data_IF_706853035259
#
_entry.id   IF_706853035259
#
_cell.length_a   1.000
_cell.length_b   1.000
_cell.length_c   1.000
_cell.angle_alpha   90.00
_cell.angle_beta   90.00
_cell.angle_gamma   90.00
#
_symmetry.space_group_name_H-M   'P 1'
#
loop_
_entity.id
_entity.type
_entity.pdbx_description
1 polymer ?
#
# COMPACT_ATOMS: atom_id res chain seq x y z
N UNK A 1 6.23 -4.76 -25.45
CA UNK A 1 6.44 -4.36 -24.06
C UNK A 1 5.35 -3.30 -23.86
N UNK A 2 4.45 -3.70 -23.04
CA UNK A 2 3.04 -2.96 -22.27
C UNK A 2 4.04 -1.74 -21.33
N UNK A 3 3.95 -0.60 -21.85
CA UNK A 3 4.21 0.13 -20.80
C UNK A 3 4.07 0.47 -19.32
N UNK A 4 4.24 0.22 -18.94
CA UNK A 4 3.32 -0.15 -16.84
C UNK A 4 2.53 1.36 -16.93
N UNK A 5 2.89 2.57 -17.66
CA UNK A 5 2.96 3.82 -17.96
C UNK A 5 0.67 3.52 -18.10
N UNK A 6 0.31 2.89 -19.03
CA UNK A 6 -0.80 2.99 -19.35
C UNK A 6 -1.85 2.33 -18.16
N UNK A 7 -1.46 1.38 -17.72
CA UNK A 7 -2.27 0.77 -16.63
C UNK A 7 -2.04 1.73 -15.50
N UNK A 8 -1.03 2.60 -15.18
CA UNK A 8 -1.05 3.75 -14.22
C UNK A 8 -2.14 4.63 -14.58
N UNK A 9 -1.80 5.33 -15.74
CA UNK A 9 -2.88 6.20 -16.21
C UNK A 9 -4.21 5.66 -16.14
N UNK A 10 -4.68 4.48 -16.45
CA UNK A 10 -5.72 3.62 -16.35
C UNK A 10 -6.78 3.49 -14.86
N UNK A 11 -5.46 3.26 -14.03
CA UNK A 11 -5.85 2.66 -12.44
C UNK A 11 -5.59 4.52 -11.98
N UNK A 12 -5.31 5.10 -12.36
CA UNK A 12 -5.72 6.70 -11.80
C UNK A 12 -6.62 7.08 -12.51
N UNK A 13 -7.55 6.94 -13.34
CA UNK A 13 -8.69 7.20 -14.01
C UNK A 13 -9.92 6.64 -13.00
N UNK A 14 -9.35 5.68 -12.82
CA UNK A 14 -10.22 4.58 -12.01
C UNK A 14 -10.40 4.98 -10.17
N UNK A 15 -9.34 5.72 -9.71
CA UNK A 15 -9.60 6.07 -8.52
C UNK A 15 -10.25 7.36 -8.72
N UNK A 16 -10.09 8.17 -9.57
CA UNK A 16 -10.75 9.32 -9.68
C UNK A 16 -12.40 9.13 -10.08
N UNK A 17 -12.58 7.99 -10.46
CA UNK A 17 -14.22 7.79 -10.69
C UNK A 17 -14.77 7.11 -9.47
N UNK A 18 -13.68 6.13 -8.47
CA UNK A 18 -14.11 5.33 -7.34
C UNK A 18 -14.67 6.77 -5.90
N UNK A 19 -14.04 7.97 -6.11
CA UNK A 19 -13.92 9.24 -5.70
C UNK A 19 -15.42 9.88 -5.65
N UNK A 20 -15.55 9.91 -6.88
CA UNK A 20 -16.75 10.90 -7.68
C UNK A 20 -18.01 10.07 -7.73
N UNK A 21 -17.37 8.72 -7.95
CA UNK A 21 -18.76 8.23 -7.03
C UNK A 21 -19.37 8.31 -5.81
N UNK A 22 -18.04 7.74 -5.06
CA UNK A 22 -18.52 8.12 -3.45
C UNK A 22 -19.09 9.54 -2.68
N UNK A 23 -18.61 10.54 -3.61
CA UNK A 23 -18.86 11.95 -2.92
C UNK A 23 -19.80 12.58 -4.08
N UNK A 24 -20.26 12.22 -4.94
CA UNK A 24 -21.37 13.05 -5.36
C UNK A 24 -22.91 12.49 -5.61
N UNK A 25 -23.66 13.41 -5.56
CA UNK A 25 -24.85 13.15 -6.07
C UNK A 25 -25.65 13.34 -7.12
N UNK A 26 -26.52 11.85 -8.03
CA UNK A 26 -26.69 12.20 -9.61
C UNK A 26 -27.98 11.94 -9.12
N UNK A 27 -28.85 12.16 -10.56
CA UNK A 27 -30.46 11.49 -10.64
C UNK A 27 -30.05 10.24 -10.42
N UNK A 28 -31.23 9.29 -10.64
CA UNK A 28 -31.11 7.65 -10.39
C UNK A 28 -30.35 7.48 -12.10
N UNK A 29 -31.36 7.87 -12.99
CA UNK A 29 -31.43 8.19 -14.64
C UNK A 29 -29.49 7.96 -15.10
N UNK A 30 -29.28 8.97 -14.26
CA UNK A 30 -27.88 8.97 -14.97
C UNK A 30 -26.53 8.03 -14.50
N UNK A 31 -27.40 7.75 -13.16
CA UNK A 31 -26.69 6.99 -12.67
C UNK A 31 -26.77 5.44 -13.24
N UNK A 32 -27.84 5.40 -13.55
CA UNK A 32 -28.23 3.91 -14.29
C UNK A 32 -26.97 3.99 -16.21
N UNK A 33 -27.19 4.90 -16.47
CA UNK A 33 -26.18 5.22 -17.96
C UNK A 33 -25.07 4.94 -17.43
N UNK A 34 -24.50 6.01 -16.28
CA UNK A 34 -23.07 5.80 -15.86
C UNK A 34 -22.57 4.18 -15.44
N UNK A 35 -23.68 3.61 -15.25
CA UNK A 35 -23.37 1.83 -14.34
C UNK A 35 -23.32 0.81 -15.84
N UNK A 36 -24.39 1.34 -16.82
CA UNK A 36 -24.20 0.83 -18.36
C UNK A 36 -22.49 0.84 -18.93
N UNK A 37 -22.32 1.96 -18.84
CA UNK A 37 -20.65 2.83 -19.22
C UNK A 37 -19.95 1.88 -18.68
N UNK A 38 -19.67 2.19 -17.38
CA UNK A 38 -18.73 1.41 -16.44
C UNK A 38 -18.65 -0.30 -16.35
N UNK A 39 -19.83 -0.64 -16.76
CA UNK A 39 -20.16 -2.26 -17.14
C UNK A 39 -19.49 -2.54 -18.77
N UNK A 40 -19.51 -1.84 -19.66
CA UNK A 40 -19.04 -1.94 -20.74
C UNK A 40 -17.28 -2.02 -20.83
N UNK A 41 -16.74 -0.81 -20.12
CA UNK A 41 -15.68 -0.85 -20.15
C UNK A 41 -14.85 -1.80 -19.19
N UNK A 42 -15.75 -2.65 -18.08
CA UNK A 42 -15.24 -3.62 -17.58
C UNK A 42 -15.37 -4.79 -18.38
N UNK A 43 -16.43 -5.07 -19.83
CA UNK A 43 -16.42 -5.98 -20.58
C UNK A 43 -14.96 -6.27 -21.40
N UNK A 44 -14.93 -4.96 -21.76
CA UNK A 44 -13.21 -4.61 -22.48
C UNK A 44 -12.16 -4.77 -21.86
N UNK A 45 -11.76 -4.90 -20.59
CA UNK A 45 -10.84 -5.37 -19.75
C UNK A 45 -10.93 -6.40 -19.55
N UNK A 46 -12.35 -7.54 -19.60
CA UNK A 46 -12.22 -9.29 -19.66
C UNK A 46 -12.27 -9.75 -21.07
N UNK A 47 -12.49 -9.03 -22.11
CA UNK A 47 -11.65 -9.74 -23.10
C UNK A 47 -10.28 -9.79 -23.61
N UNK A 48 -9.81 -9.16 -22.84
CA UNK A 48 -7.69 -9.64 -22.37
C UNK A 48 -7.53 -10.25 -22.01
N UNK A 49 -6.24 -10.80 -22.08
CA UNK A 49 -5.32 -11.69 -21.30
C UNK A 49 -5.58 -11.75 -19.75
N UNK A 50 -5.48 -12.66 -18.80
CA UNK A 50 -5.54 -12.82 -17.72
C UNK A 50 -3.78 -11.99 -17.05
N UNK A 51 -4.02 -11.52 -16.28
CA UNK A 51 -2.52 -10.94 -15.49
C UNK A 51 -2.64 -11.40 -14.18
N UNK A 52 -1.31 -11.73 -14.13
CA UNK A 52 -0.83 -12.19 -12.91
C UNK A 52 -0.46 -11.46 -12.21
N UNK A 53 -0.49 -10.99 -11.18
CA UNK A 53 0.60 -10.21 -9.97
C UNK A 53 1.79 -10.55 -10.10
N UNK A 54 2.25 -11.92 -9.81
CA UNK A 54 3.34 -12.29 -9.26
C UNK A 54 4.28 -11.90 -10.74
N UNK A 55 3.79 -12.57 -11.74
CA UNK A 55 4.73 -12.20 -13.35
C UNK A 55 4.92 -11.10 -13.53
N UNK A 56 4.59 -9.82 -12.86
CA UNK A 56 4.16 -8.58 -12.79
C UNK A 56 5.28 -8.36 -12.04
N UNK A 57 4.94 -8.39 -10.77
CA UNK A 57 5.87 -8.21 -9.89
C UNK A 57 7.80 -8.57 -10.14
N UNK A 58 8.00 -10.02 -10.70
CA UNK A 58 8.63 -10.14 -11.06
C UNK A 58 9.92 -9.76 -12.66
N UNK A 59 8.75 -9.24 -13.24
CA UNK A 59 9.29 -7.91 -14.04
C UNK A 59 9.93 -6.92 -13.48
N UNK A 60 9.73 -6.63 -12.63
CA UNK A 60 10.79 -5.15 -11.31
C UNK A 60 12.22 -5.89 -10.58
N UNK A 61 13.27 -5.77 -11.47
CA UNK A 61 14.80 -6.47 -10.50
C UNK A 61 14.84 -6.69 -9.52
N UNK A 62 14.28 -5.75 -8.72
CA UNK A 62 14.28 -5.86 -7.04
C UNK A 62 13.56 -6.47 -6.45
N UNK A 63 12.62 -6.33 -7.24
CA UNK A 63 11.34 -7.59 -6.55
C UNK A 63 11.55 -9.14 -7.05
N UNK A 64 12.17 -9.56 -7.86
CA UNK A 64 12.76 -10.46 -8.70
C UNK A 64 13.73 -11.32 -7.52
N UNK A 65 14.82 -10.49 -7.16
CA UNK A 65 15.63 -10.44 -6.30
C UNK A 65 15.22 -11.26 -4.78
N UNK A 66 14.42 -10.02 -4.37
CA UNK A 66 13.82 -10.63 -3.29
C UNK A 66 12.69 -11.91 -3.24
N UNK A 67 12.31 -11.87 -4.38
CA UNK A 67 11.38 -13.33 -4.16
C UNK A 67 12.46 -14.62 -4.79
N UNK A 68 13.33 -14.63 -5.30
CA UNK A 68 14.84 -15.58 -5.52
C UNK A 68 15.36 -16.15 -3.85
N UNK A 69 14.81 -14.88 -3.26
CA UNK A 69 15.18 -15.79 -1.67
C UNK A 69 16.81 -14.51 -1.71
N UNK A 70 16.69 -13.67 -2.21
CA UNK A 70 18.71 -12.61 -2.02
C UNK A 70 18.06 -11.58 -1.02
N UNK A 71 18.93 -11.55 -0.28
CA UNK A 71 19.00 -10.60 0.90
C UNK A 71 19.06 -9.06 0.24
N UNK A 72 18.55 -8.52 -0.29
CA UNK A 72 19.04 -7.13 -1.22
C UNK A 72 18.34 -6.06 -0.85
N UNK A 73 19.05 -5.21 0.43
CA UNK A 73 18.55 -3.81 0.71
C UNK A 73 18.17 -2.90 -0.89
N UNK A 74 17.01 -2.21 -0.22
CA UNK A 74 17.08 -1.12 -1.54
C UNK A 74 18.55 0.12 -1.21
N UNK A 75 19.25 0.04 -2.38
CA UNK A 75 20.33 1.16 -2.40
C UNK A 75 19.65 2.51 -2.21
N UNK A 76 19.15 3.07 -0.97
CA UNK A 76 18.54 4.77 -0.86
C UNK A 76 19.05 5.26 -0.37
N UNK A 77 19.29 6.29 -0.05
CA UNK A 77 19.33 7.91 0.86
C UNK A 77 18.54 8.14 1.63
N UNK A 78 18.90 8.72 2.27
CA UNK A 78 17.75 9.26 3.23
C UNK A 78 16.65 10.22 2.39
N UNK A 79 15.58 10.11 2.65
CA UNK A 79 14.37 11.14 1.91
C UNK A 79 14.28 10.55 0.31
N UNK A 80 14.88 9.19 -0.01
CA UNK A 80 14.23 8.25 -1.19
C UNK A 80 13.20 7.99 -1.04
N UNK A 81 12.09 8.11 -2.57
CA UNK A 81 10.98 7.46 -2.60
C UNK A 81 11.24 5.98 -2.71
N UNK A 82 10.66 5.34 -1.81
CA UNK A 82 10.54 3.64 -1.51
C UNK A 82 9.35 2.96 -3.02
N UNK A 83 10.18 3.06 -3.72
CA UNK A 83 8.85 1.71 -4.97
C UNK A 83 8.78 0.63 -4.24
N UNK A 84 7.54 0.28 -3.24
CA UNK A 84 6.93 -0.40 -2.84
C UNK A 84 6.49 -1.82 -3.57
N UNK A 85 5.27 -2.09 -3.21
CA UNK A 85 4.41 -3.20 -4.07
C UNK A 85 3.06 -1.66 -5.24
N UNK A 86 3.57 -2.07 -6.40
CA UNK A 86 2.95 -1.23 -7.08
C UNK A 86 1.38 -1.31 -7.21
N UNK A 87 0.98 -2.98 -7.19
CA UNK A 87 -0.01 -3.17 -6.43
C UNK A 87 -1.15 -3.12 -5.25
N UNK A 88 0.19 -2.44 -4.22
CA UNK A 88 -0.43 -1.95 -3.03
C UNK A 88 -1.87 -1.28 -3.06
N UNK A 89 -2.32 -2.01 -1.80
CA UNK A 89 -3.96 -0.49 -1.73
C UNK A 89 -3.45 0.84 -1.46
N UNK A 90 -2.11 1.16 -0.10
CA UNK A 90 -1.94 2.21 0.24
C UNK A 90 -1.27 3.12 -0.67
N UNK A 91 -0.06 3.07 -1.67
CA UNK A 91 0.19 3.46 -2.70
C UNK A 91 0.82 2.89 -4.06
N UNK A 92 0.19 1.59 -4.25
CA UNK A 92 0.05 0.91 -5.75
C UNK A 92 -0.25 1.97 -6.73
N UNK A 93 0.88 2.33 -7.60
CA UNK A 93 0.10 3.28 -8.53
C UNK A 93 -0.88 2.59 -9.60
N UNK A 94 -0.38 1.40 -10.09
CA UNK A 94 -1.19 0.32 -10.47
C UNK A 94 -2.74 -0.09 -10.27
N UNK A 95 -2.55 0.29 -8.31
CA UNK A 95 -3.87 -0.50 -8.04
C UNK A 95 -5.49 0.82 -8.20
N UNK A 96 -6.09 0.18 -8.60
CA UNK A 96 -7.38 1.27 -8.85
C UNK A 96 -8.25 1.69 -7.76
N UNK A 97 -7.81 1.00 -6.91
CA UNK A 97 -8.36 1.62 -5.21
C UNK A 97 -7.20 2.08 -4.56
N UNK A 98 -6.16 2.13 -5.32
CA UNK A 98 -5.01 2.81 -3.76
C UNK A 98 -5.44 3.96 -3.48
N UNK A 99 -4.99 4.36 -1.95
CA UNK A 99 -4.85 5.43 -1.09
C UNK A 99 -4.32 6.60 -1.46
N UNK A 100 -3.06 6.28 -2.41
CA UNK A 100 -2.16 7.17 -3.43
C UNK A 100 -1.21 7.73 -2.23
N UNK A 101 -0.89 7.03 -1.11
CA UNK A 101 0.32 7.49 -0.34
C UNK A 101 1.62 6.81 -1.06
N UNK A 102 2.55 8.23 -0.68
CA UNK A 102 4.10 7.78 -0.82
C UNK A 102 4.75 7.34 0.53
N UNK A 103 5.90 6.95 -0.15
CA UNK A 103 7.19 6.10 1.45
C UNK A 103 7.87 6.52 0.78
N UNK A 104 8.33 7.11 1.92
CA UNK A 104 10.21 7.85 1.88
C UNK A 104 10.85 7.08 2.83
N UNK A 105 12.57 6.68 2.60
CA UNK A 105 13.51 5.72 3.66
C UNK A 105 13.33 7.52 4.60
N UNK A 106 13.27 7.03 5.63
CA UNK A 106 13.55 8.10 6.70
C UNK A 106 14.90 7.99 7.43
N UNK A 107 15.58 6.51 7.25
CA UNK A 107 16.72 5.95 7.83
C UNK A 107 16.70 4.49 7.93
N UNK A 108 17.81 3.99 7.75
CA UNK A 108 18.10 2.46 7.64
C UNK A 108 17.33 1.68 8.56
N UNK A 109 16.64 2.11 9.53
CA UNK A 109 15.73 1.42 10.46
C UNK A 109 14.42 2.16 10.99
N UNK A 110 13.93 3.00 9.48
CA UNK A 110 12.39 3.96 9.60
C UNK A 110 12.19 3.70 8.28
N UNK A 111 10.68 3.87 8.29
CA UNK A 111 10.02 4.11 7.06
C UNK A 111 8.74 5.09 7.21
N UNK A 112 9.01 6.40 6.35
CA UNK A 112 7.99 7.71 6.64
C UNK A 112 7.04 7.51 5.52
N UNK A 113 5.41 7.22 5.55
CA UNK A 113 4.30 7.07 4.45
C UNK A 113 3.53 8.61 4.62
N UNK A 114 3.32 9.56 3.66
CA UNK A 114 2.27 10.63 3.89
C UNK A 114 1.81 10.80 2.33
N UNK A 115 0.50 11.41 2.62
CA UNK A 115 -0.62 11.52 1.88
C UNK A 115 -1.70 12.44 2.62
N UNK A 116 -3.05 12.22 1.37
CA UNK A 116 -3.97 13.11 1.99
C UNK A 116 -5.11 11.65 1.75
N UNK A 117 -5.67 11.86 2.70
CA UNK A 117 -6.91 10.39 2.63
C UNK A 117 -8.24 10.71 2.43
N UNK A 118 -8.92 10.19 1.01
CA UNK A 118 -9.76 10.71 0.42
C UNK A 118 -10.89 10.73 1.89
N UNK A 119 -12.16 11.32 1.58
CA UNK A 119 -12.88 11.18 2.43
C UNK A 119 -13.80 9.75 1.80
N UNK A 120 -13.52 9.20 1.14
CA UNK A 120 -14.31 7.68 0.55
C UNK A 120 -14.10 6.72 1.49
N UNK A 121 -12.80 7.28 2.11
CA UNK A 121 -12.01 6.09 3.15
C UNK A 121 -12.30 6.46 4.75
N UNK A 122 -13.47 7.30 5.09
CA UNK A 122 -14.06 7.48 6.24
C UNK A 122 -14.64 6.24 6.88
N UNK A 123 -14.64 6.42 7.82
CA UNK A 123 -15.87 5.39 8.83
C UNK A 123 -16.37 6.02 9.25
N UNK A 124 -16.46 6.78 10.22
CA UNK A 124 -17.42 7.89 10.35
C UNK A 124 -17.40 8.77 9.66
N UNK A 125 -18.51 9.71 9.53
CA UNK A 125 -18.37 11.04 8.26
C UNK A 125 -17.53 11.88 8.23
N UNK A 126 -16.55 11.51 9.47
CA UNK A 126 -15.39 12.81 9.42
C UNK A 126 -14.35 11.88 9.85
N UNK A 127 -13.79 11.14 10.16
CA UNK A 127 -12.89 10.28 10.17
C UNK A 127 -12.03 9.54 9.44
N UNK A 128 -11.46 9.60 9.37
CA UNK A 128 -10.26 8.09 8.42
C UNK A 128 -10.99 6.13 9.37
N UNK A 129 -11.83 5.50 8.42
CA UNK A 129 -11.76 4.09 9.12
C UNK A 129 -10.81 3.54 10.06
N UNK A 130 -10.97 3.16 10.92
CA UNK A 130 -9.95 2.47 11.72
C UNK A 130 -9.25 0.94 10.65
N UNK A 131 -9.78 0.55 10.37
CA UNK A 131 -8.93 -0.12 9.06
C UNK A 131 -8.51 -0.30 8.47
N UNK A 132 -8.71 1.27 7.73
CA UNK A 132 -7.59 1.88 6.67
C UNK A 132 -6.50 2.38 7.31
N UNK A 133 -6.54 2.77 8.71
CA UNK A 133 -5.29 3.18 9.45
C UNK A 133 -4.47 1.54 9.44
N UNK A 134 -5.20 0.73 10.30
CA UNK A 134 -4.39 -0.28 10.28
C UNK A 134 -4.16 -0.96 8.94
N UNK A 135 -4.88 -1.01 8.05
CA UNK A 135 -4.19 -1.28 6.92
C UNK A 135 -2.51 -0.44 6.32
N UNK A 136 -2.74 0.53 6.25
CA UNK A 136 -1.65 1.75 5.78
C UNK A 136 -0.81 1.32 6.61
N UNK A 137 -0.73 1.38 8.31
CA UNK A 137 0.15 1.08 8.63
C UNK A 137 1.49 -0.36 9.00
N UNK A 138 0.59 -1.18 8.40
CA UNK A 138 0.77 -2.76 8.28
C UNK A 138 1.99 -2.35 7.07
N UNK A 139 0.97 -1.60 6.20
CA UNK A 139 1.64 -1.82 4.75
C UNK A 139 3.46 -0.62 5.01
N UNK A 140 3.26 0.65 5.55
CA UNK A 140 4.50 1.24 6.49
C UNK A 140 5.19 -0.07 6.84
N UNK A 141 4.69 -0.93 7.87
CA UNK A 141 5.53 -1.61 8.25
C UNK A 141 6.44 -2.94 7.07
N UNK A 142 5.49 -3.20 6.23
CA UNK A 142 5.75 -3.85 5.29
C UNK A 142 6.95 -3.29 4.76
N UNK A 143 6.97 -2.01 3.84
CA UNK A 143 7.65 -1.23 3.31
C UNK A 143 9.07 -1.30 3.99
N UNK A 144 9.08 -1.15 5.38
CA UNK A 144 9.86 -0.90 6.28
C UNK A 144 10.85 -2.47 6.18
N UNK A 145 10.25 -3.50 6.37
CA UNK A 145 10.91 -4.92 6.01
C UNK A 145 11.49 -5.16 4.87
N UNK A 146 10.98 -5.08 3.71
CA UNK A 146 11.23 -4.90 2.03
C UNK A 146 12.48 -3.49 1.72
N UNK A 147 12.66 -2.43 2.19
CA UNK A 147 13.30 -1.85 2.17
C UNK A 147 15.08 -2.14 2.84
N UNK A 148 14.75 -3.09 3.72
CA UNK A 148 15.73 -3.67 4.81
C UNK A 148 16.53 -4.89 3.83
N UNK A 149 15.59 -5.40 2.68
CA UNK A 149 15.76 -6.52 1.86
C UNK A 149 15.49 -7.81 2.73
N UNK A 150 14.37 -7.89 3.47
CA UNK A 150 13.79 -8.84 3.80
C UNK A 150 12.08 -8.78 3.59
N UNK A 151 11.98 -10.45 3.23
CA UNK A 151 10.57 -10.47 3.16
C UNK A 151 10.30 -11.36 4.21
N UNK A 152 8.97 -10.51 4.92
CA UNK A 152 8.78 -10.83 6.24
C UNK A 152 7.28 -10.76 6.49
N UNK A 153 5.92 -11.81 6.68
CA UNK A 153 4.68 -12.06 7.00
C UNK A 153 4.26 -11.55 8.54
N UNK A 154 3.56 -10.76 8.04
CA UNK A 154 2.65 -9.87 9.53
C UNK A 154 2.22 -11.23 10.26
N UNK A 155 2.24 -11.17 11.70
CA UNK A 155 1.97 -12.78 12.50
C UNK A 155 0.98 -11.91 13.12
N UNK A 156 1.35 -10.49 13.48
CA UNK A 156 0.30 -9.82 13.96
C UNK A 156 0.28 -8.33 14.42
N UNK A 157 -0.69 -7.56 14.09
CA UNK A 157 -0.94 -6.16 14.42
C UNK A 157 -1.45 -5.66 15.53
N UNK A 158 -1.09 -5.39 15.89
CA UNK A 158 -1.67 -4.51 17.28
C UNK A 158 -1.95 -2.86 17.32
N UNK A 159 -3.08 -2.30 17.25
CA UNK A 159 -3.02 -1.38 16.73
C UNK A 159 -4.34 -0.11 18.05
N UNK A 160 -3.22 0.75 18.68
CA UNK A 160 -4.13 1.33 19.51
C UNK A 160 -4.42 3.07 18.71
N UNK A 161 -5.44 2.93 19.00
CA UNK A 161 -6.44 4.45 18.69
C UNK A 161 -6.57 5.55 19.66
N UNK A 162 -5.74 6.66 19.60
CA UNK A 162 -5.47 7.55 20.65
C UNK A 162 -6.36 8.98 20.36
N UNK A 163 -6.84 9.10 18.85
CA UNK A 163 -7.02 10.29 18.44
C UNK A 163 -7.59 9.96 17.03
N UNK A 164 -8.28 11.21 16.98
CA UNK A 164 -9.46 11.21 15.59
C UNK A 164 -8.72 11.16 14.16
N UNK A 165 -8.31 10.48 13.66
CA UNK A 165 -7.42 10.51 12.20
C UNK A 165 -8.00 10.95 11.40
N UNK A 166 -7.38 12.51 10.61
CA UNK A 166 -7.89 13.13 9.41
C UNK A 166 -8.33 12.65 8.27
N UNK A 167 -9.70 13.15 7.81
CA UNK A 167 -9.67 12.91 6.38
C UNK A 167 -9.59 14.43 5.77
N UNK A 168 -8.94 14.98 4.47
CA UNK A 168 -8.80 15.22 3.12
C UNK A 168 -7.61 16.24 3.96
N UNK A 169 -6.67 16.15 4.54
CA UNK A 169 -5.71 16.97 4.77
C UNK A 169 -4.12 15.94 5.34
N UNK A 170 -3.36 16.58 5.26
CA UNK A 170 -2.01 15.70 5.28
C UNK A 170 -1.64 14.74 6.51
N UNK A 171 -1.66 13.33 5.86
CA UNK A 171 -1.39 12.93 7.18
C UNK A 171 -0.44 12.14 7.00
N UNK A 172 0.74 11.41 8.14
CA UNK A 172 2.04 11.02 8.24
C UNK A 172 1.53 10.01 8.91
N UNK A 173 2.52 8.52 8.39
CA UNK A 173 2.19 7.51 8.84
C UNK A 173 4.15 6.84 9.22
N UNK A 174 4.53 6.61 10.05
CA UNK A 174 5.82 6.03 10.66
C UNK A 174 6.15 4.92 11.07
N UNK A 175 6.60 3.77 10.67
CA UNK A 175 7.09 2.71 11.36
C UNK A 175 8.72 3.03 11.67
N UNK A 176 8.95 1.88 12.61
CA UNK A 176 10.88 1.83 12.76
C UNK A 176 11.15 0.42 13.61
N UNK A 177 12.27 -0.53 13.66
CA UNK A 177 12.69 -1.31 14.06
C UNK A 177 12.76 -1.17 15.50
N UNK A 178 11.93 -2.27 16.52
CA UNK A 178 12.10 -2.15 17.70
C UNK A 178 12.64 -3.20 18.33
N UNK A 179 12.84 -4.55 17.49
CA UNK A 179 13.33 -5.37 17.84
C UNK A 179 13.66 -6.46 16.95
N UNK A 180 14.96 -7.23 17.23
CA UNK A 180 14.83 -8.25 16.02
C UNK A 180 15.41 -9.82 16.75
N UNK A 181 14.98 -10.86 16.59
CA UNK A 181 15.48 -12.06 17.49
C UNK A 181 15.17 -13.31 16.79
N UNK A 182 16.14 -13.56 16.00
CA UNK A 182 16.25 -14.84 14.77
C UNK A 182 15.10 -13.71 13.80
N UNK A 183 14.55 -14.78 13.57
CA UNK A 183 13.18 -14.49 12.58
C UNK A 183 12.22 -13.57 12.98
N UNK A 184 12.30 -13.46 14.00
CA UNK A 184 10.76 -12.57 14.45
C UNK A 184 11.49 -10.92 14.42
N UNK A 185 10.40 -10.12 13.73
CA UNK A 185 10.91 -8.50 13.65
C UNK A 185 9.82 -7.47 14.31
N UNK A 186 10.14 -7.53 15.55
CA UNK A 186 9.15 -6.40 16.24
C UNK A 186 9.09 -5.30 15.51
N UNK A 187 8.34 -4.39 14.91
CA UNK A 187 8.43 -2.80 14.73
C UNK A 187 7.31 -2.45 15.01
N UNK A 188 7.29 -0.98 15.43
CA UNK A 188 6.64 0.03 16.01
C UNK A 188 6.10 0.93 15.06
N UNK A 189 5.11 1.72 14.88
CA UNK A 189 4.24 2.54 14.39
C UNK A 189 3.62 3.70 14.78
N UNK A 190 3.76 4.67 14.51
CA UNK A 190 2.77 6.18 14.57
C UNK A 190 1.87 6.59 13.50
N UNK A 191 0.73 7.05 13.83
CA UNK A 191 -0.31 8.36 12.85
C UNK A 191 -0.39 9.31 13.02
N UNK A 192 0.29 10.41 12.64
CA UNK A 192 0.21 12.03 12.82
C UNK A 192 -0.08 12.58 12.13
N UNK A 193 -1.10 13.71 12.63
CA UNK A 193 -1.72 14.65 11.91
C UNK A 193 -1.79 16.09 12.36
N UNK A 194 -2.42 16.59 11.48
CA UNK A 194 -2.32 17.90 11.75
C UNK A 194 -2.59 18.79 13.60
N UNK A 195 -3.53 17.63 14.19
CA UNK A 195 -4.27 17.64 15.26
C UNK A 195 -3.40 17.15 16.63
N UNK A 196 -1.51 16.04 15.71
CA UNK A 196 -1.12 14.99 16.92
C UNK A 196 -1.81 13.94 16.81
N UNK A 197 -0.99 13.02 17.16
CA UNK A 197 -1.00 11.56 17.34
C UNK A 197 -2.36 11.37 17.64
N UNK A 198 -2.93 10.18 16.02
CA UNK A 198 -4.14 9.69 16.29
C UNK A 198 -4.30 8.02 16.57
N UNK A 199 -3.00 7.33 16.31
CA UNK A 199 -2.47 5.68 16.30
C UNK A 199 -1.20 5.64 16.64
N UNK A 200 -1.17 4.80 17.21
CA UNK A 200 0.17 3.77 17.69
C UNK A 200 0.07 2.66 17.29
N UNK A 201 0.72 1.91 17.02
CA UNK A 201 1.09 0.34 16.50
C UNK A 201 2.19 -0.17 16.98
N UNK A 202 1.75 -1.83 17.04
CA UNK A 202 3.18 -2.78 17.35
C UNK A 202 2.94 -3.94 16.37
N UNK A 203 3.78 -4.40 15.25
CA UNK A 203 3.50 -5.53 14.55
C UNK A 203 4.52 -6.29 14.67
N UNK A 204 4.67 -7.52 14.94
CA UNK A 204 5.38 -8.73 14.52
C UNK A 204 5.08 -9.25 13.29
N UNK A 205 6.15 -9.37 12.72
CA UNK A 205 6.87 -10.07 11.26
C UNK A 205 7.82 -11.66 11.54
N UNK A 206 7.41 -12.29 11.03
CA UNK A 206 8.66 -13.57 10.50
C UNK A 206 9.20 -13.50 9.61
N UNK A 207 10.24 -13.15 9.72
CA UNK A 207 10.89 -13.22 8.51
C UNK A 207 11.10 -14.63 7.53
N UNK A 208 10.67 -14.63 6.36
CA UNK A 208 10.50 -16.31 5.78
C UNK A 208 12.23 -16.70 5.44
N UNK A 209 11.93 -17.87 5.75
CA UNK A 209 13.21 -18.74 5.38
C UNK A 209 13.61 -18.66 4.20
N UNK A 210 14.71 -18.13 3.26
CA UNK A 210 15.16 -17.94 2.17
C UNK A 210 15.26 -19.64 1.77
N UNK A 211 14.23 -19.42 1.05
CA UNK A 211 14.60 -21.01 -0.09
C UNK A 211 15.64 -21.21 -0.56
N UNK A 212 16.35 -22.33 -1.00
CA UNK A 212 17.26 -22.53 -2.04
C UNK A 212 17.63 -21.36 -3.22
N UNK A 213 18.73 -21.05 -3.54
CA UNK A 213 18.15 -19.75 -4.75
C UNK A 213 18.04 -20.84 -5.97
N UNK A 214 17.06 -19.91 -6.94
CA UNK A 214 16.67 -20.71 -8.04
C UNK A 214 15.15 -21.70 -7.60
N UNK A 215 14.64 -21.97 -6.10
CA UNK A 215 13.15 -22.10 -5.85
C UNK A 215 12.52 -21.37 -6.67
N UNK A 216 10.94 -22.27 -7.11
CA UNK A 216 9.87 -21.48 -7.52
C UNK A 216 9.44 -20.59 -6.65
N UNK A 217 8.98 -19.24 -6.55
CA UNK A 217 8.03 -18.77 -5.94
C UNK A 217 7.20 -19.31 -5.13
N UNK A 218 6.81 -19.81 -3.52
CA UNK A 218 6.06 -20.03 -3.01
C UNK A 218 4.80 -19.53 -2.88
N UNK A 219 3.33 -19.82 -3.61
CA UNK A 219 2.31 -19.04 -3.27
C UNK A 219 2.10 -18.80 -1.70
#
# INVERSE_FOLDING_TARGET
MSTWDAVAEAAKAARRLNQAISGRLLPDEALKEIAEDIESLAARFESGDERNKLDDMLTRPHLAAIYAGQFTPLELEVGDEIEFDPFSIAGGDLHPASIGLSFVKESDESVVCTGTIDPMFAGPPERVHGGVQALIIDEVMGALNRMRGRQAYTAYLKVDYIGPAPLAVPAKFRAWVHKIEGRKITLRGSGDGPDGRFMEAEGLFIQRQDLPEGSAPTP
#
